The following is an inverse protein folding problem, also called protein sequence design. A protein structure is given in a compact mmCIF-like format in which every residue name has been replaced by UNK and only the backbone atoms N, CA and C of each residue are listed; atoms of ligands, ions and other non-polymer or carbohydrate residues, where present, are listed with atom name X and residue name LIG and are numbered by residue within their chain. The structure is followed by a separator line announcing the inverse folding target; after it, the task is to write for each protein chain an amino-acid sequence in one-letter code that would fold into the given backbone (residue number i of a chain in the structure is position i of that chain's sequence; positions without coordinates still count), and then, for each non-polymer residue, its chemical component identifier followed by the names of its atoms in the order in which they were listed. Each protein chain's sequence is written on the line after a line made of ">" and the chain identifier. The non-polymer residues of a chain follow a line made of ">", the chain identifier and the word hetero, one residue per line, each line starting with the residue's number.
data_IF_220420430774
#
_entry.id   IF_220420430774
#
_cell.length_a   1.000
_cell.length_b   1.000
_cell.length_c   1.000
_cell.angle_alpha   90.00
_cell.angle_beta   90.00
_cell.angle_gamma   90.00
#
_symmetry.space_group_name_H-M   'P 1'
#
loop_
_entity.id
_entity.type
_entity.pdbx_description
1 polymer ?
#
# COMPACT_ATOMS: atom_id res chain seq x y z
N UNK A 1 -3.23 33.76 18.84
CA UNK A 1 -2.56 34.73 18.40
C UNK A 1 -1.23 34.48 18.44
N UNK A 2 -0.71 34.11 19.99
CA UNK A 2 0.76 33.64 20.13
C UNK A 2 0.88 32.10 19.38
N UNK A 3 0.08 31.33 19.62
CA UNK A 3 0.35 29.97 18.84
C UNK A 3 0.06 29.86 17.02
N UNK A 4 -0.39 30.65 16.92
CA UNK A 4 -0.64 31.36 14.99
C UNK A 4 1.04 32.09 14.81
N UNK A 5 1.11 32.90 15.33
CA UNK A 5 2.64 33.49 15.27
C UNK A 5 3.94 32.43 15.39
N UNK A 6 3.60 31.61 16.57
CA UNK A 6 4.99 30.22 16.24
C UNK A 6 4.57 29.65 14.91
N UNK A 7 3.33 29.23 15.12
CA UNK A 7 2.99 28.26 13.60
C UNK A 7 3.69 28.92 12.21
N UNK A 8 3.38 30.15 12.53
CA UNK A 8 3.48 30.82 10.76
C UNK A 8 5.19 31.15 10.71
N UNK A 9 5.85 31.18 11.94
CA UNK A 9 7.07 31.50 12.04
C UNK A 9 7.73 30.14 11.78
N UNK A 10 7.44 29.14 12.15
CA UNK A 10 8.03 28.06 12.33
C UNK A 10 7.98 26.83 10.96
N UNK A 11 6.35 27.13 10.27
CA UNK A 11 6.19 26.16 9.46
C UNK A 11 6.91 26.18 8.12
N UNK A 12 7.44 27.40 7.54
CA UNK A 12 8.41 27.14 6.52
C UNK A 12 9.95 26.55 6.38
N UNK A 13 9.99 26.00 7.82
CA UNK A 13 11.47 25.45 8.37
C UNK A 13 10.67 23.99 9.11
N UNK A 14 9.46 23.85 8.88
CA UNK A 14 9.11 22.06 9.39
C UNK A 14 9.02 21.20 8.39
N UNK A 15 10.04 20.39 8.33
CA UNK A 15 9.77 19.21 7.35
C UNK A 15 8.73 18.38 8.13
N UNK A 16 7.82 17.69 7.53
CA UNK A 16 6.82 16.75 8.10
C UNK A 16 7.10 15.50 6.91
N UNK A 17 8.06 14.72 8.19
CA UNK A 17 8.53 13.11 7.30
C UNK A 17 6.79 12.64 7.80
N UNK A 18 6.45 11.67 7.14
CA UNK A 18 5.82 10.84 7.01
C UNK A 18 6.27 9.14 6.94
N UNK A 19 6.43 8.31 7.53
CA UNK A 19 7.27 6.75 7.19
C UNK A 19 5.82 5.78 6.93
N UNK A 20 6.15 5.09 6.01
CA UNK A 20 5.21 3.97 5.89
C UNK A 20 5.88 3.07 6.05
N UNK A 21 5.54 1.85 6.94
CA UNK A 21 5.93 0.55 6.38
C UNK A 21 5.01 -0.50 6.11
N UNK A 22 4.92 -0.66 5.10
CA UNK A 22 4.08 -1.94 4.48
C UNK A 22 4.33 -3.29 4.45
N UNK A 23 3.56 -4.19 5.03
CA UNK A 23 4.12 -5.43 5.47
C UNK A 23 2.98 -6.50 4.67
N UNK A 24 3.36 -7.20 3.17
CA UNK A 24 2.62 -8.13 2.75
C UNK A 24 3.27 -9.24 3.39
N UNK A 25 2.39 -10.30 2.80
CA UNK A 25 2.27 -12.33 3.54
C UNK A 25 2.03 -12.46 1.97
N UNK A 26 2.63 -13.60 1.76
CA UNK A 26 2.40 -14.79 0.08
C UNK A 26 2.20 -15.72 0.70
N UNK A 27 1.62 -16.54 -0.30
CA UNK A 27 0.95 -18.06 -0.22
C UNK A 27 2.30 -18.77 0.53
N UNK A 28 3.55 -18.30 -0.03
CA UNK A 28 4.75 -18.80 0.49
C UNK A 28 4.80 -19.06 2.00
N UNK A 29 4.09 -18.42 2.53
CA UNK A 29 3.94 -18.36 4.23
C UNK A 29 3.37 -19.34 4.71
N UNK A 30 2.33 -20.51 3.53
CA UNK A 30 1.51 -21.64 4.28
C UNK A 30 1.44 -22.61 4.09
N UNK A 31 1.08 -23.87 4.39
CA UNK A 31 1.85 -25.22 3.73
C UNK A 31 0.93 -25.88 2.77
N UNK A 32 1.37 -26.15 1.94
CA UNK A 32 1.05 -27.02 0.55
C UNK A 32 -0.97 -27.77 0.71
N UNK A 33 -1.04 -28.33 2.19
CA UNK A 33 -2.22 -28.23 2.53
C UNK A 33 -3.24 -27.52 2.36
N UNK A 34 -2.57 -26.66 3.16
CA UNK A 34 -3.83 -25.50 3.91
C UNK A 34 -4.20 -24.52 1.94
N UNK A 35 -2.99 -24.38 1.09
CA UNK A 35 -3.66 -24.17 -0.17
C UNK A 35 -4.05 -24.80 -0.48
N UNK A 36 -4.33 -26.12 -1.22
CA UNK A 36 -5.11 -27.22 -1.63
C UNK A 36 -6.57 -26.99 -1.04
N UNK A 37 -6.74 -26.61 0.36
CA UNK A 37 -8.41 -27.15 0.84
C UNK A 37 -8.60 -25.30 0.77
N UNK A 38 -7.50 -24.62 1.09
CA UNK A 38 -8.61 -23.22 0.03
C UNK A 38 -8.67 -22.69 -1.39
N UNK A 39 -7.55 -23.47 -2.02
CA UNK A 39 -8.34 -23.24 -3.58
C UNK A 39 -9.43 -24.40 -3.62
N UNK A 40 -9.79 -25.17 -3.03
CA UNK A 40 -10.93 -26.09 -2.89
C UNK A 40 -12.11 -25.85 -2.81
N UNK A 41 -11.99 -24.91 -1.38
CA UNK A 41 -12.81 -23.82 -0.91
C UNK A 41 -13.48 -23.12 -1.86
N UNK A 42 -12.49 -22.23 -2.41
CA UNK A 42 -12.90 -21.17 -3.39
C UNK A 42 -13.21 -21.62 -4.87
N UNK A 43 -13.30 -22.48 -5.16
CA UNK A 43 -13.55 -23.27 -6.23
C UNK A 43 -15.38 -23.29 -6.18
N UNK A 44 -15.34 -24.27 -4.57
CA UNK A 44 -17.01 -24.78 -4.44
C UNK A 44 -17.64 -23.41 -4.42
N UNK A 45 -17.10 -22.28 -3.77
CA UNK A 45 -17.64 -21.13 -3.82
C UNK A 45 -17.92 -20.24 -5.02
N UNK A 46 -17.16 -20.44 -5.84
CA UNK A 46 -17.20 -20.08 -7.01
C UNK A 46 -18.44 -20.06 -8.44
N UNK A 47 -18.45 -21.53 -8.07
CA UNK A 47 -19.95 -22.08 -8.63
C UNK A 47 -21.18 -21.57 -8.56
N UNK A 48 -21.01 -20.85 -7.35
CA UNK A 48 -22.49 -20.41 -6.49
C UNK A 48 -22.80 -18.91 -6.17
N UNK A 49 -21.74 -18.26 -6.38
CA UNK A 49 -21.50 -17.15 -6.35
C UNK A 49 -21.91 -16.15 -7.73
N UNK A 50 -22.60 -15.49 -7.83
CA UNK A 50 -23.42 -14.58 -8.77
C UNK A 50 -22.21 -14.01 -9.58
N UNK A 51 -22.08 -13.71 -10.73
CA UNK A 51 -21.08 -12.90 -11.58
C UNK A 51 -21.43 -11.53 -11.04
N UNK A 52 -20.07 -11.30 -10.74
CA UNK A 52 -19.76 -9.40 -10.19
C UNK A 52 -18.55 -8.73 -10.44
N UNK A 53 -18.42 -8.77 -11.69
CA UNK A 53 -16.96 -8.13 -12.44
C UNK A 53 -16.65 -6.89 -12.12
N UNK A 54 -17.13 -6.11 -11.77
CA UNK A 54 -17.06 -4.86 -10.94
C UNK A 54 -16.72 -4.84 -9.43
N UNK A 55 -17.03 -5.48 -8.23
CA UNK A 55 -17.20 -6.16 -7.48
C UNK A 55 -15.85 -6.34 -6.36
N UNK A 56 -15.96 -6.15 -5.12
CA UNK A 56 -14.92 -6.92 -4.57
C UNK A 56 -15.48 -8.29 -4.19
N UNK A 57 -14.68 -8.94 -4.46
CA UNK A 57 -14.66 -11.05 -3.45
C UNK A 57 -13.64 -11.25 -2.40
N UNK A 58 -14.20 -10.88 -1.15
CA UNK A 58 -13.59 -10.95 -0.13
C UNK A 58 -13.62 -12.07 0.09
N UNK A 59 -14.17 -13.21 -0.71
CA UNK A 59 -14.11 -15.00 0.07
C UNK A 59 -12.86 -15.51 -1.13
N UNK A 60 -12.52 -14.81 -2.05
CA UNK A 60 -11.54 -15.34 -2.49
C UNK A 60 -10.08 -15.44 -2.02
N UNK A 61 -9.86 -14.46 -1.04
CA UNK A 61 -8.83 -13.85 -0.48
C UNK A 61 -8.59 -14.20 1.35
N UNK A 62 -9.80 -14.91 1.67
CA UNK A 62 -10.13 -15.32 2.74
C UNK A 62 -9.40 -16.99 3.07
N UNK A 63 -7.71 -16.12 3.73
CA UNK A 63 -6.52 -17.62 3.36
C UNK A 63 -6.40 -16.99 5.21
N UNK A 64 -7.11 -18.91 6.04
CA UNK A 64 -6.72 -17.96 7.29
C UNK A 64 -5.96 -18.58 8.14
N UNK A 65 -4.82 -19.67 7.43
CA UNK A 65 -3.81 -20.07 7.88
C UNK A 65 -2.62 -18.64 7.51
N UNK A 66 -3.19 -18.06 6.60
CA UNK A 66 -2.34 -17.14 6.18
C UNK A 66 -2.11 -15.56 7.04
N UNK A 67 -3.56 -15.46 7.46
CA UNK A 67 -3.94 -14.75 8.20
C UNK A 67 -3.36 -14.65 9.87
N UNK A 68 -3.62 -15.56 10.10
CA UNK A 68 -2.75 -15.91 11.56
C UNK A 68 -1.58 -15.87 11.20
N UNK A 69 -0.66 -16.42 10.50
CA UNK A 69 0.67 -16.47 10.60
C UNK A 69 0.99 -14.62 9.96
N UNK A 70 0.46 -13.98 9.38
CA UNK A 70 1.10 -12.27 9.06
C UNK A 70 0.45 -11.72 10.42
N UNK A 71 -0.84 -11.80 11.20
CA UNK A 71 -1.03 -11.28 12.17
C UNK A 71 0.09 -11.38 13.62
N UNK A 72 0.39 -13.04 13.54
CA UNK A 72 1.93 -13.21 14.77
C UNK A 72 2.98 -12.35 13.79
N UNK A 73 3.35 -12.01 12.87
CA UNK A 73 4.30 -12.04 12.24
C UNK A 73 4.55 -10.09 12.50
N UNK A 74 3.54 -9.61 12.24
CA UNK A 74 3.35 -7.91 12.81
C UNK A 74 3.41 -7.62 14.07
N UNK A 75 2.70 -8.40 15.27
CA UNK A 75 2.88 -8.41 16.38
C UNK A 75 4.37 -8.84 16.79
N UNK A 76 5.34 -9.42 16.26
CA UNK A 76 6.82 -10.00 16.46
C UNK A 76 7.35 -8.18 16.17
N UNK A 77 6.58 -7.46 14.75
CA UNK A 77 7.62 -6.46 13.97
C UNK A 77 7.22 -5.03 15.10
N UNK A 78 6.70 -5.27 15.69
CA UNK A 78 5.26 -4.23 16.27
C UNK A 78 6.17 -4.46 17.97
N UNK A 79 6.38 -5.29 18.55
CA UNK A 79 7.25 -5.57 19.24
C UNK A 79 8.93 -5.02 19.60
N UNK A 80 9.06 -5.85 18.32
CA UNK A 80 10.63 -5.55 17.88
C UNK A 80 10.86 -4.02 17.87
N UNK A 81 10.12 -3.20 17.32
CA UNK A 81 10.49 -2.03 16.59
C UNK A 81 10.08 -1.10 18.26
N UNK A 82 8.59 -1.30 18.89
CA UNK A 82 8.94 -0.68 20.07
C UNK A 82 9.80 -0.74 21.46
N UNK A 83 10.40 -2.17 21.51
CA UNK A 83 11.27 -2.23 22.27
C UNK A 83 13.04 -1.78 22.02
N UNK A 84 12.87 -1.10 21.09
CA UNK A 84 14.32 -0.80 20.08
C UNK A 84 14.78 0.44 21.01
N UNK A 85 15.88 0.80 21.17
CA UNK A 85 16.48 1.83 22.30
C UNK A 85 15.98 3.13 21.61
N UNK A 86 15.64 3.65 20.66
CA UNK A 86 14.74 4.27 20.61
C UNK A 86 13.50 5.00 20.42
N UNK A 87 12.62 3.33 20.69
CA UNK A 87 11.49 3.29 21.39
C UNK A 87 10.53 4.28 20.11
N UNK A 88 10.30 3.54 19.02
CA UNK A 88 9.74 4.02 17.65
C UNK A 88 7.78 4.22 17.87
N UNK A 89 7.02 5.32 17.80
CA UNK A 89 6.09 5.27 17.95
C UNK A 89 5.23 4.65 16.64
N UNK A 90 4.91 3.37 16.78
CA UNK A 90 3.83 2.93 15.82
C UNK A 90 1.91 2.80 16.29
N UNK A 91 1.66 2.92 14.65
CA UNK A 91 0.39 3.09 14.96
C UNK A 91 -0.28 2.23 13.49
N UNK A 92 -0.80 1.29 13.86
CA UNK A 92 -1.21 -0.11 12.73
C UNK A 92 -2.89 1.26 12.01
N UNK A 93 -2.35 1.03 11.01
CA UNK A 93 -3.68 1.81 9.87
C UNK A 93 -4.73 0.37 9.81
N UNK A 94 -6.16 1.20 9.94
CA UNK A 94 -7.31 0.63 9.28
C UNK A 94 -7.23 0.22 7.89
N UNK A 95 -7.96 -0.60 7.20
CA UNK A 95 -8.03 -0.43 5.80
C UNK A 95 -8.36 0.48 5.24
N UNK A 96 -9.37 1.68 5.79
CA UNK A 96 -10.05 2.85 5.38
C UNK A 96 -9.06 3.78 5.46
N UNK A 97 -8.09 3.81 6.42
CA UNK A 97 -6.75 4.82 6.62
C UNK A 97 -5.62 4.36 4.86
N UNK A 98 -5.66 2.94 5.29
CA UNK A 98 -4.84 2.51 4.20
C UNK A 98 -5.37 2.88 2.36
N UNK A 99 -6.50 2.62 2.59
CA UNK A 99 -7.14 3.07 1.18
C UNK A 99 -6.87 4.65 0.90
N UNK A 100 -6.92 5.41 1.91
CA UNK A 100 -6.82 7.02 1.65
C UNK A 100 -5.81 7.15 1.68
N UNK A 101 -4.63 6.91 2.35
CA UNK A 101 -3.31 7.46 2.43
C UNK A 101 -2.68 6.55 0.88
N UNK A 102 -3.15 5.48 0.27
CA UNK A 102 -3.14 5.16 -1.10
C UNK A 102 -3.67 6.03 -2.16
N UNK A 103 -4.69 6.27 -2.10
CA UNK A 103 -5.47 7.26 -3.21
C UNK A 103 -4.85 8.31 -2.92
N UNK A 104 -4.59 9.48 -1.64
CA UNK A 104 -3.77 10.50 -1.78
C UNK A 104 -2.27 10.52 -2.24
N UNK A 105 -1.74 8.81 -2.91
CA UNK A 105 -0.35 9.12 -2.70
C UNK A 105 -0.50 9.35 -4.80
N UNK A 106 -1.63 9.47 -5.43
CA UNK A 106 -2.02 9.67 -6.52
C UNK A 106 -3.00 10.90 -7.20
N UNK A 107 -4.27 11.24 -6.17
CA UNK A 107 -4.69 11.88 -6.21
C UNK A 107 -4.75 12.75 -4.95
N UNK A 108 -4.07 13.84 -4.53
CA UNK A 108 -3.28 14.60 -3.26
C UNK A 108 -4.00 15.61 -3.18
N UNK A 109 -5.15 16.46 -4.27
CA UNK A 109 -5.37 17.45 -4.54
C UNK A 109 -7.36 16.54 -4.30
N UNK A 110 -7.30 16.27 -5.04
CA UNK A 110 -8.83 15.72 -5.47
C UNK A 110 -9.65 14.35 -4.02
N UNK A 111 -8.56 14.09 -3.10
CA UNK A 111 -9.37 13.32 -2.32
C UNK A 111 -9.30 13.90 -0.78
N UNK A 112 -10.16 13.67 -0.22
CA UNK A 112 -11.27 14.82 0.81
C UNK A 112 -9.59 13.91 2.47
N UNK A 113 -10.24 14.70 3.18
CA UNK A 113 -9.90 14.05 4.72
C UNK A 113 -10.52 13.03 4.95
N UNK A 114 -11.97 13.30 4.86
CA UNK A 114 -13.03 11.86 5.39
C UNK A 114 -12.96 11.24 4.23
N UNK A 115 -12.48 11.04 2.91
CA UNK A 115 -12.91 9.58 2.04
C UNK A 115 -12.33 8.96 2.60
N UNK A 116 -13.03 7.64 2.21
CA UNK A 116 -12.89 5.98 2.52
C UNK A 116 -13.35 5.12 1.38
N UNK A 117 -12.39 4.35 1.20
CA UNK A 117 -12.99 2.91 0.12
C UNK A 117 -14.32 2.67 0.86
N UNK A 118 -15.24 2.19 0.03
CA UNK A 118 -16.38 1.46 0.16
C UNK A 118 -15.97 0.17 0.78
N UNK A 119 -15.88 -0.82 1.66
CA UNK A 119 -15.93 -2.50 1.55
C UNK A 119 -17.28 -2.60 1.80
N UNK A 120 -16.66 -4.36 1.50
CA UNK A 120 -17.89 -4.92 1.82
C UNK A 120 -18.90 -4.20 3.12
N UNK A 121 -18.03 -4.52 4.08
CA UNK A 121 -19.11 -4.13 5.13
C UNK A 121 -20.08 -2.81 5.13
N UNK A 122 -19.70 -1.77 4.34
CA UNK A 122 -20.07 -0.33 4.41
C UNK A 122 -20.84 -0.44 3.06
N UNK A 123 -20.89 -1.40 2.01
CA UNK A 123 -21.77 -1.55 0.64
C UNK A 123 -23.04 -1.34 1.00
N UNK A 124 -23.60 -0.25 0.69
CA UNK A 124 -25.29 -0.32 0.10
C UNK A 124 -25.37 -0.43 -1.49
N UNK A 125 -26.36 -1.50 -2.11
CA UNK A 125 -27.08 -1.73 -3.25
C UNK A 125 -26.77 -0.37 -3.81
N UNK A 126 -25.86 0.24 -4.85
CA UNK A 126 -26.12 1.13 -5.36
C UNK A 126 -26.00 0.88 -6.93
N UNK A 127 -27.07 1.55 -7.67
CA UNK A 127 -27.41 1.51 -9.25
C UNK A 127 -28.04 0.61 -9.71
N UNK A 128 -28.12 0.53 -10.95
CA UNK A 128 -29.18 -0.40 -11.63
C UNK A 128 -28.22 -1.59 -12.36
N UNK A 129 -29.09 -2.80 -11.95
CA UNK A 129 -28.77 -4.72 -12.22
C UNK A 129 -27.99 -3.89 -14.09
N UNK A 130 -27.22 -4.42 -14.57
CA UNK A 130 -26.67 -4.39 -15.84
C UNK A 130 -26.42 -5.83 -16.43
N UNK A 131 -27.77 -6.53 -17.04
CA UNK A 131 -27.89 -7.74 -17.66
C UNK A 131 -27.52 -9.11 -16.67
N UNK A 132 -26.71 -9.72 -16.43
CA UNK A 132 -26.01 -11.07 -16.11
C UNK A 132 -24.93 -10.67 -14.89
N UNK A 133 -24.82 -8.92 -14.26
CA UNK A 133 -23.96 -8.66 -13.78
C UNK A 133 -24.29 -8.30 -12.31
N UNK A 134 -24.06 -9.00 -11.05
CA UNK A 134 -24.66 -8.69 -10.04
C UNK A 134 -23.79 -7.31 -8.95
N UNK A 135 -22.85 -6.42 -9.98
CA UNK A 135 -21.86 -5.98 -9.17
C UNK A 135 -22.41 -4.97 -8.29
N UNK A 136 -23.41 -4.38 -8.85
CA UNK A 136 -24.74 -3.33 -8.35
C UNK A 136 -25.17 -3.97 -6.67
N UNK A 137 -25.01 -4.95 -6.39
CA UNK A 137 -25.69 -5.50 -5.15
C UNK A 137 -24.66 -5.21 -4.45
N UNK A 138 -22.80 -4.94 -4.51
CA UNK A 138 -22.11 -5.36 -3.74
C UNK A 138 -20.81 -4.17 -4.08
N UNK A 139 -19.83 -4.07 -2.93
CA UNK A 139 -18.55 -3.01 -2.82
C UNK A 139 -18.07 -2.87 -4.56
N UNK A 140 -18.25 -1.60 -4.68
CA UNK A 140 -17.08 -1.47 -6.16
C UNK A 140 -15.82 -2.29 -5.60
N UNK A 141 -14.99 -2.66 -6.92
CA UNK A 141 -13.49 -3.04 -6.60
C UNK A 141 -12.50 -2.46 -5.99
N UNK A 142 -11.99 -2.39 -5.24
CA UNK A 142 -10.80 -1.31 -4.47
C UNK A 142 -10.32 -0.42 -5.79
N UNK A 143 -9.36 -1.17 -6.55
CA UNK A 143 -8.72 -0.69 -7.69
C UNK A 143 -9.51 0.35 -8.67
N UNK A 144 -10.99 0.50 -8.81
CA UNK A 144 -11.52 1.39 -9.37
C UNK A 144 -12.14 2.38 -8.35
N UNK A 145 -11.84 2.10 -7.18
CA UNK A 145 -12.13 3.62 -6.16
C UNK A 145 -10.36 4.03 -5.63
N UNK A 146 -9.97 3.51 -5.82
CA UNK A 146 -8.29 3.92 -5.37
C UNK A 146 -7.75 4.52 -6.71
N UNK A 147 -7.49 3.67 -7.90
CA UNK A 147 -7.17 4.24 -9.27
C UNK A 147 -8.21 5.18 -9.89
N UNK A 148 -8.10 6.18 -10.08
CA UNK A 148 -9.70 6.71 -11.04
C UNK A 148 -9.05 7.92 -12.03
N UNK A 149 -8.20 8.23 -11.96
CA UNK A 149 -7.12 8.83 -13.01
C UNK A 149 -6.29 8.55 -13.80
N UNK A 150 -6.81 9.23 -14.99
CA UNK A 150 -6.11 8.90 -16.30
C UNK A 150 -4.21 9.48 -16.17
N UNK A 151 -3.57 8.59 -16.48
CA UNK A 151 -2.10 9.02 -16.74
C UNK A 151 -1.77 9.19 -18.22
N UNK A 152 -0.85 10.10 -18.30
CA UNK A 152 -0.17 10.32 -19.37
C UNK A 152 0.85 10.07 -19.17
N UNK A 153 1.67 9.60 -19.99
CA UNK A 153 3.46 9.64 -19.85
C UNK A 153 4.19 10.25 -21.31
N UNK A 154 5.18 10.78 -20.79
CA UNK A 154 6.25 11.22 -21.50
C UNK A 154 7.78 10.57 -21.33
N UNK A 155 8.01 9.77 -22.05
CA UNK A 155 9.51 9.22 -21.66
C UNK A 155 9.85 8.78 -20.49
N UNK A 156 10.54 8.75 -20.03
CA UNK A 156 9.93 7.91 -18.26
C UNK A 156 9.56 8.69 -16.99
N UNK A 157 8.90 9.88 -17.89
CA UNK A 157 7.85 10.29 -17.07
C UNK A 157 6.10 10.04 -17.11
N UNK A 158 5.67 10.31 -15.91
CA UNK A 158 4.42 9.79 -15.32
C UNK A 158 3.79 10.95 -15.00
N UNK A 159 2.91 11.68 -15.66
CA UNK A 159 1.53 12.79 -15.23
C UNK A 159 0.57 11.97 -14.69
N UNK A 160 0.42 12.54 -13.31
CA UNK A 160 -1.00 11.40 -12.44
C UNK A 160 -0.95 12.63 -11.38
N UNK A 161 -2.01 13.26 -10.88
CA UNK A 161 -2.76 14.22 -10.55
C UNK A 161 -2.19 15.42 -10.55
N UNK A 162 -2.35 15.78 -11.46
CA UNK A 162 -1.75 17.58 -11.44
C UNK A 162 0.12 17.69 -11.38
N UNK A 163 0.57 16.42 -11.13
CA UNK A 163 2.27 16.26 -11.06
C UNK A 163 2.95 15.38 -11.86
N UNK A 164 4.33 15.53 -12.13
CA UNK A 164 4.81 14.63 -12.90
C UNK A 164 5.84 13.61 -11.68
N UNK A 165 5.83 12.50 -12.15
CA UNK A 165 6.28 11.77 -11.26
C UNK A 165 7.42 10.99 -12.39
N UNK A 166 8.71 11.20 -11.69
CA UNK A 166 9.79 10.60 -12.16
C UNK A 166 10.27 9.40 -10.94
N UNK A 167 10.77 8.43 -11.63
CA UNK A 167 11.43 7.73 -10.94
C UNK A 167 12.69 7.06 -10.91
N UNK A 168 13.72 6.70 -10.10
CA UNK A 168 14.95 6.89 -9.92
C UNK A 168 15.32 5.09 -9.20
N UNK A 169 15.75 3.58 -9.75
CA UNK A 169 15.45 2.59 -8.93
C UNK A 169 17.37 2.27 -8.79
N UNK A 170 17.59 2.08 -7.61
CA UNK A 170 18.44 1.51 -7.49
C UNK A 170 18.75 0.18 -7.22
N UNK A 171 19.81 -0.55 -7.56
CA UNK A 171 20.03 -1.76 -7.34
C UNK A 171 21.30 -2.59 -6.63
N UNK A 172 22.36 -1.53 -6.83
CA UNK A 172 23.51 -1.81 -6.18
C UNK A 172 24.06 -0.41 -5.21
N UNK A 173 24.36 -0.82 -3.92
CA UNK A 173 24.47 0.77 -2.91
C UNK A 173 25.77 0.97 -4.09
N UNK A 174 25.21 2.67 -3.08
CA UNK A 174 27.05 3.50 -3.80
C UNK A 174 28.19 2.40 -2.83
N UNK A 175 28.95 2.83 -3.93
CA UNK A 175 30.88 2.56 -3.53
C UNK A 175 30.86 3.18 -2.17
N UNK A 176 30.93 4.25 -1.86
CA UNK A 176 31.09 4.71 -0.90
C UNK A 176 29.56 4.83 0.06
N UNK A 177 29.65 4.50 0.70
CA UNK A 177 28.65 4.79 2.13
C UNK A 177 28.13 6.06 2.66
N UNK A 178 27.22 6.70 2.08
CA UNK A 178 26.82 8.26 2.39
C UNK A 178 25.99 7.91 3.67
N UNK A 179 25.35 8.66 4.88
CA UNK A 179 24.73 9.64 5.36
C UNK A 179 23.15 9.76 4.29
N UNK A 180 22.26 9.40 5.30
CA UNK A 180 21.25 9.56 4.72
C UNK A 180 20.80 11.11 4.12
N UNK A 181 21.18 11.91 5.17
CA UNK A 181 21.09 13.79 5.44
C UNK A 181 22.12 14.68 4.11
N UNK A 182 23.20 13.34 3.62
CA UNK A 182 23.45 13.56 2.92
C UNK A 182 23.02 13.62 1.61
N UNK A 183 22.13 12.46 0.98
CA UNK A 183 20.85 12.93 0.14
C UNK A 183 19.87 13.40 0.29
N UNK A 184 19.55 13.99 1.60
CA UNK A 184 18.50 15.21 1.84
C UNK A 184 18.88 16.39 1.36
N UNK A 185 20.37 16.73 1.45
CA UNK A 185 20.91 18.01 1.30
C UNK A 185 20.87 18.05 -0.09
N UNK A 186 21.02 17.31 -0.74
CA UNK A 186 21.40 17.21 -2.58
C UNK A 186 20.33 17.49 -3.19
N UNK A 187 19.00 16.77 -2.80
CA UNK A 187 17.84 17.12 -3.84
C UNK A 187 17.46 18.59 -2.94
N UNK A 188 16.78 19.14 -4.40
CA UNK A 188 16.37 20.24 -4.04
C UNK A 188 14.84 20.71 -3.07
N UNK A 189 15.21 21.14 -2.33
CA UNK A 189 13.85 21.29 -1.68
C UNK A 189 12.73 21.84 -2.46
N UNK A 190 12.53 22.47 -3.42
CA UNK A 190 11.17 22.45 -4.15
C UNK A 190 10.86 21.15 -5.01
N UNK A 191 11.25 20.53 -4.74
CA UNK A 191 10.95 18.80 -5.21
C UNK A 191 10.61 17.56 -4.44
N UNK A 192 9.56 17.54 -4.47
CA UNK A 192 8.97 16.45 -3.32
C UNK A 192 9.58 14.92 -4.01
N UNK A 193 9.99 14.35 -2.96
CA UNK A 193 10.89 13.19 -3.44
C UNK A 193 9.90 12.19 -2.27
N UNK A 194 10.20 10.79 -2.21
CA UNK A 194 9.90 9.24 -2.07
C UNK A 194 11.01 8.21 -2.09
N UNK A 195 11.30 7.78 -1.07
CA UNK A 195 11.81 6.40 -0.99
C UNK A 195 11.33 5.52 -0.71
N UNK A 196 11.05 4.30 -1.54
CA UNK A 196 10.47 2.66 -1.55
C UNK A 196 11.80 1.84 -1.27
N UNK A 197 11.64 1.16 0.19
CA UNK A 197 13.03 0.40 -0.19
C UNK A 197 12.22 -0.91 0.19
N UNK A 198 12.50 -1.99 -0.02
CA UNK A 198 12.07 -3.16 -0.81
C UNK A 198 12.62 -3.94 0.04
N UNK A 199 11.86 -4.90 1.35
CA UNK A 199 12.91 -6.31 2.19
C UNK A 199 12.47 -7.07 1.62
N UNK A 200 12.51 -8.26 1.11
CA UNK A 200 11.86 -9.19 0.46
C UNK A 200 13.09 -10.16 1.31
N UNK A 201 12.21 -11.33 1.68
CA UNK A 201 12.32 -13.06 2.42
C UNK A 201 13.27 -13.39 1.33
N UNK A 202 13.95 -14.29 2.05
CA UNK A 202 15.23 -15.02 1.13
C UNK A 202 16.97 -14.75 0.95
N UNK A 203 16.88 -13.13 1.64
CA UNK A 203 17.98 -13.33 2.17
C UNK A 203 19.16 -13.51 1.35
N UNK A 204 20.30 -13.52 1.95
CA UNK A 204 21.74 -14.16 0.59
C UNK A 204 21.09 -15.32 -0.44
N UNK A 205 19.97 -15.81 -0.48
CA UNK A 205 19.90 -17.02 -1.32
C UNK A 205 19.16 -16.64 -2.41
N UNK A 206 18.80 -14.94 -2.79
CA UNK A 206 18.27 -14.27 -3.69
C UNK A 206 19.71 -13.94 -5.10
N UNK A 207 20.60 -13.74 -3.98
CA UNK A 207 21.35 -12.90 -4.61
C UNK A 207 22.69 -14.22 -5.59
N UNK A 208 22.41 -15.56 -5.01
CA UNK A 208 23.04 -16.25 -5.54
C UNK A 208 22.29 -16.85 -7.22
N UNK A 209 20.94 -16.37 -7.16
CA UNK A 209 20.48 -16.51 -8.72
C UNK A 209 21.10 -15.66 -10.00
N UNK A 210 21.56 -14.40 -9.98
CA UNK A 210 22.46 -13.83 -10.61
C UNK A 210 23.89 -14.36 -10.86
N UNK A 211 24.31 -15.31 -11.17
CA UNK A 211 25.33 -16.15 -12.08
C UNK A 211 25.08 -17.12 -12.89
N UNK A 212 24.11 -16.82 -13.91
CA UNK A 212 24.26 -16.96 -15.22
C UNK A 212 23.03 -15.96 -16.17
N UNK A 213 24.33 -15.17 -16.65
CA UNK A 213 24.51 -14.71 -18.12
C UNK A 213 26.09 -13.87 -18.26
#
# INVERSE_FOLDING_TARGET
>A
MLVDEKVTTLSPWLVRERCWLAIWSGPDLISNSDRTAHDELVRRLAERVPKARFAQSPWQWTLSALKIRHEAFLDNVEQALRHSSDGLILRLLDIHEVGREIRRQTERHSTPRNWQPHLPEDAQPAGYRWTDDESVLHAPSLHLQLFNTQVTTQGNLVQAGGLWHGMVSITLPPQNLQTFNELVRAVPRAVPWRIRMDLMPGGMKALNLKKRF
#
